data_IF_689489245800
#
_entry.id   IF_689489245800
#
_cell.length_a   1.000
_cell.length_b   1.000
_cell.length_c   1.000
_cell.angle_alpha   90.00
_cell.angle_beta   90.00
_cell.angle_gamma   90.00
#
_symmetry.space_group_name_H-M   'P 1'
#
loop_
_entity.id
_entity.type
_entity.pdbx_description
1 polymer ?
#
# COMPACT_ATOMS: atom_id res chain seq x y z
N UNK A 1 -13.44 -18.16 -13.81
CA UNK A 1 -13.07 -18.20 -12.13
C UNK A 1 -13.01 -17.14 -11.35
N UNK A 2 -13.58 -17.01 -10.61
CA UNK A 2 -13.62 -16.05 -9.09
C UNK A 2 -12.40 -15.97 -8.63
N UNK A 3 -11.50 -14.92 -8.35
CA UNK A 3 -10.25 -14.60 -7.93
C UNK A 3 -10.73 -14.17 -6.53
N UNK A 4 -9.99 -14.41 -5.53
CA UNK A 4 -10.47 -13.57 -4.24
C UNK A 4 -9.69 -11.76 -4.32
N UNK A 5 -9.18 -11.73 -5.10
CA UNK A 5 -8.44 -9.89 -5.72
C UNK A 5 -9.68 -9.17 -6.47
N UNK A 6 -10.65 -9.99 -7.11
CA UNK A 6 -12.00 -9.32 -7.77
C UNK A 6 -12.58 -9.24 -6.30
N UNK A 7 -12.80 -9.74 -5.22
CA UNK A 7 -13.68 -9.53 -3.91
C UNK A 7 -13.21 -8.84 -3.04
N UNK A 8 -11.88 -8.16 -3.41
CA UNK A 8 -11.24 -7.13 -2.36
C UNK A 8 -11.18 -5.75 -3.34
N UNK A 9 -11.55 -4.78 -2.64
CA UNK A 9 -11.43 -3.38 -3.15
C UNK A 9 -10.19 -2.13 -2.85
N UNK A 10 -9.36 -1.89 -3.35
CA UNK A 10 -8.36 -1.17 -3.37
C UNK A 10 -8.82 0.28 -2.71
N UNK A 11 -9.93 0.94 -2.78
CA UNK A 11 -10.07 1.65 -2.55
C UNK A 11 -10.45 1.64 -0.88
N UNK A 12 -11.29 0.60 -0.90
CA UNK A 12 -11.44 0.19 0.95
C UNK A 12 -9.85 -0.44 1.69
N UNK A 13 -8.93 -0.68 1.06
CA UNK A 13 -7.80 -0.50 1.57
C UNK A 13 -7.19 0.75 1.76
N UNK A 14 -7.15 1.49 1.06
CA UNK A 14 -6.11 2.73 1.03
C UNK A 14 -7.02 3.13 2.27
N UNK A 15 -8.57 3.07 2.60
CA UNK A 15 -9.14 3.70 3.45
C UNK A 15 -8.81 3.01 5.08
N UNK A 16 -8.23 2.14 4.85
CA UNK A 16 -8.30 0.89 6.10
C UNK A 16 -6.98 1.70 6.74
N UNK A 17 -6.24 1.53 5.29
CA UNK A 17 -4.55 2.24 5.57
C UNK A 17 -4.58 3.40 6.44
N UNK A 18 -5.30 4.42 5.77
CA UNK A 18 -5.29 5.84 6.46
C UNK A 18 -5.77 5.49 8.08
N UNK A 19 -6.81 4.71 8.12
CA UNK A 19 -7.07 4.90 9.45
C UNK A 19 -6.46 3.86 10.81
N UNK A 20 -6.02 3.47 10.23
CA UNK A 20 -5.04 2.53 11.04
C UNK A 20 -3.75 3.40 11.70
N UNK A 21 -3.04 4.33 10.19
CA UNK A 21 -2.29 5.19 10.27
C UNK A 21 -2.27 6.38 11.02
N UNK A 22 -3.38 7.39 11.11
CA UNK A 22 -4.09 8.38 11.48
C UNK A 22 -5.16 8.00 11.65
N UNK A 23 -5.48 7.50 13.01
CA UNK A 23 -6.93 7.04 13.59
C UNK A 23 -7.60 8.77 13.95
N UNK A 24 -6.48 10.03 14.36
CA UNK A 24 -7.02 11.11 14.75
C UNK A 24 -7.11 12.08 12.95
N UNK A 25 -6.13 12.25 12.96
CA UNK A 25 -5.99 13.39 11.83
C UNK A 25 -4.33 13.00 10.88
N UNK A 26 -4.43 13.02 9.97
CA UNK A 26 -3.02 13.34 9.12
C UNK A 26 -2.23 13.87 9.66
N UNK A 27 -0.50 13.76 9.97
CA UNK A 27 0.00 13.83 10.16
C UNK A 27 1.41 13.54 9.04
N UNK A 28 2.50 14.60 9.00
CA UNK A 28 3.68 14.60 8.23
C UNK A 28 4.36 13.43 9.08
N UNK A 29 4.32 12.21 8.14
CA UNK A 29 5.66 11.33 8.52
C UNK A 29 7.05 11.80 8.88
N UNK A 30 7.77 12.77 8.26
CA UNK A 30 8.94 13.38 8.30
C UNK A 30 8.63 14.32 9.40
N UNK A 31 8.40 14.94 9.91
CA UNK A 31 8.96 16.00 10.36
C UNK A 31 7.26 16.26 11.83
N UNK A 32 5.96 14.96 12.07
CA UNK A 32 5.27 15.52 12.87
C UNK A 32 4.06 16.14 12.91
N UNK A 33 4.32 17.06 11.84
CA UNK A 33 3.70 18.39 11.99
C UNK A 33 2.24 18.03 11.22
N UNK A 34 1.18 18.59 11.63
CA UNK A 34 -0.39 18.51 11.77
C UNK A 34 -1.11 19.71 10.62
N UNK A 35 0.12 20.67 9.81
CA UNK A 35 -0.46 21.54 8.83
C UNK A 35 -0.29 20.85 7.54
N UNK A 36 -1.19 20.28 7.30
CA UNK A 36 -0.81 19.57 5.67
C UNK A 36 -1.91 19.82 4.93
N UNK A 37 -1.97 19.57 3.73
CA UNK A 37 -2.45 19.83 2.89
C UNK A 37 -2.72 18.59 1.80
N UNK A 38 -4.05 18.28 1.30
CA UNK A 38 -4.38 17.58 0.44
C UNK A 38 -4.18 18.27 -0.73
N UNK A 39 -3.21 16.98 -1.41
CA UNK A 39 -2.57 17.64 -3.73
C UNK A 39 -3.13 16.46 -4.04
N UNK A 40 -4.44 16.44 -4.01
CA UNK A 40 -5.11 15.61 -5.24
C UNK A 40 -4.75 14.26 -5.25
N UNK A 41 -4.97 13.03 -5.82
CA UNK A 41 -4.69 11.31 -5.94
C UNK A 41 -3.15 11.68 -6.86
N UNK A 42 -2.80 10.29 -6.74
CA UNK A 42 -2.20 9.55 -7.98
C UNK A 42 -2.66 9.51 -9.02
N UNK A 43 -2.00 9.86 -9.80
CA UNK A 43 -2.84 9.37 -11.59
C UNK A 43 -2.91 7.66 -11.76
N UNK A 44 -2.00 7.06 -11.61
CA UNK A 44 -1.74 6.02 -11.74
C UNK A 44 -2.61 4.88 -10.56
N UNK A 45 -2.40 4.99 -9.82
CA UNK A 45 -3.36 4.77 -7.99
C UNK A 45 -3.97 5.85 -7.89
N UNK A 46 -5.74 5.84 -8.67
CA UNK A 46 -6.67 6.76 -8.11
C UNK A 46 -6.84 6.77 -7.00
N UNK A 47 -6.77 5.58 -5.88
CA UNK A 47 -6.91 5.64 -4.21
C UNK A 47 -5.88 6.06 -3.88
N UNK A 48 -4.94 6.33 -3.92
CA UNK A 48 -3.54 6.96 -3.39
C UNK A 48 -3.96 8.72 -2.91
N UNK A 49 -4.16 8.73 -1.67
CA UNK A 49 -3.68 10.52 -1.61
C UNK A 49 -2.46 10.85 -1.06
N UNK A 50 -2.40 11.97 -1.81
CA UNK A 50 -0.63 12.61 -2.15
C UNK A 50 -1.22 13.69 -1.17
N UNK A 51 0.06 14.47 -0.21
CA UNK A 51 0.11 15.89 0.77
C UNK A 51 0.97 16.12 0.49
N UNK A 52 1.07 17.73 1.21
CA UNK A 52 2.07 18.44 0.93
C UNK A 52 2.20 19.09 2.86
N UNK A 53 3.32 18.74 3.08
CA UNK A 53 3.54 19.47 4.67
C UNK A 53 4.19 21.05 4.36
N UNK A 54 3.13 21.76 5.31
CA UNK A 54 3.60 23.01 4.93
C UNK A 54 4.64 23.96 6.08
N UNK A 55 5.33 22.55 7.09
CA UNK A 55 6.56 23.24 7.88
C UNK A 55 7.40 22.63 7.41
N UNK A 56 7.59 21.60 6.95
CA UNK A 56 8.92 20.76 6.19
C UNK A 56 8.95 20.81 5.19
N UNK A 57 8.27 21.45 3.72
CA UNK A 57 7.24 21.30 2.73
C UNK A 57 8.06 20.29 2.23
N UNK A 58 8.00 19.08 2.62
CA UNK A 58 8.00 17.27 2.02
C UNK A 58 6.57 16.72 1.53
N UNK A 59 6.44 16.10 0.38
CA UNK A 59 5.65 15.47 -0.13
C UNK A 59 5.44 13.95 0.65
N UNK A 60 4.14 13.54 1.00
CA UNK A 60 3.77 12.79 1.19
C UNK A 60 2.68 11.58 0.85
N UNK A 61 2.21 10.21 0.85
CA UNK A 61 1.26 9.66 0.40
C UNK A 61 0.67 9.33 1.52
N UNK A 62 -0.25 8.30 1.26
CA UNK A 62 -0.46 7.32 2.36
C UNK A 62 0.45 6.25 2.55
N UNK A 63 0.93 5.94 1.76
CA UNK A 63 1.77 4.57 1.49
C UNK A 63 3.27 4.87 2.18
N UNK A 64 3.99 6.01 1.87
CA UNK A 64 5.10 6.88 2.84
C UNK A 64 5.85 6.08 3.88
N UNK A 65 6.81 5.56 3.69
CA UNK A 65 7.72 4.82 4.83
C UNK A 65 6.68 3.51 5.75
N UNK A 66 6.03 3.06 4.47
CA UNK A 66 5.11 1.64 4.80
C UNK A 66 5.97 0.41 3.73
N UNK A 67 5.80 -0.58 4.35
CA UNK A 67 6.64 -1.65 3.39
C UNK A 67 5.77 -1.48 1.65
N UNK A 68 4.93 -0.78 1.48
CA UNK A 68 3.87 -0.52 0.35
C UNK A 68 4.48 0.39 -0.53
N UNK A 69 5.70 1.18 -0.07
CA UNK A 69 5.63 2.52 -0.83
C UNK A 69 6.51 1.85 -1.94
N UNK A 70 6.83 2.85 -3.01
CA UNK A 70 7.45 2.64 -4.17
C UNK A 70 7.10 1.67 -4.94
N UNK A 71 6.07 0.59 -4.97
CA UNK A 71 5.78 -0.19 -5.78
C UNK A 71 4.87 -0.05 -6.84
N UNK A 72 4.72 -0.85 -7.75
CA UNK A 72 3.88 -0.29 -8.80
C UNK A 72 2.25 -0.80 -8.62
N UNK A 73 2.44 -2.06 -7.82
CA UNK A 73 2.17 -3.01 -7.53
C UNK A 73 0.84 -2.45 -7.01
N UNK A 74 -1.03 -2.13 -7.13
CA UNK A 74 -1.94 -1.92 -6.23
C UNK A 74 -2.25 -2.73 -5.45
N UNK A 75 -2.35 -1.86 -4.36
CA UNK A 75 -2.23 -2.27 -2.68
C UNK A 75 -2.69 -3.40 -2.40
N UNK A 76 -4.28 -3.83 -2.75
CA UNK A 76 -4.57 -4.20 -2.56
C UNK A 76 -3.89 -5.94 -3.01
N UNK A 77 -3.16 -6.39 -4.38
CA UNK A 77 -2.14 -7.03 -4.58
C UNK A 77 -1.31 -7.50 -3.25
N UNK A 78 -0.50 -6.31 -2.67
CA UNK A 78 -0.05 -6.36 -1.47
C UNK A 78 -0.70 -7.04 -0.27
N UNK A 79 -1.96 -6.55 -0.31
CA UNK A 79 -2.45 -7.26 0.91
C UNK A 79 -2.60 -8.98 1.30
N UNK A 80 -3.10 -9.34 -0.03
CA UNK A 80 -3.57 -10.40 -0.20
C UNK A 80 -2.24 -11.14 -0.25
N UNK A 81 -1.15 -10.72 -0.93
CA UNK A 81 0.19 -11.41 -0.57
C UNK A 81 0.67 -11.75 0.65
N UNK A 82 0.37 -10.62 1.38
CA UNK A 82 0.93 -10.78 2.79
C UNK A 82 -0.40 -11.85 3.69
N UNK A 83 -1.30 -11.61 3.26
CA UNK A 83 -2.39 -12.63 3.86
C UNK A 83 -2.35 -14.16 3.55
N UNK A 84 -1.59 -14.38 1.94
CA UNK A 84 -1.21 -15.81 1.72
C UNK A 84 -0.17 -16.11 2.25
N UNK A 85 0.71 -15.63 2.23
CA UNK A 85 2.33 -15.53 3.00
C UNK A 85 1.60 -16.21 4.60
N UNK A 86 0.70 -15.42 5.31
CA UNK A 86 0.55 -15.89 6.77
C UNK A 86 -0.14 -16.86 6.49
N UNK A 87 -1.01 -17.86 5.52
CA UNK A 87 -1.62 -18.61 5.43
C UNK A 87 -0.08 -19.85 4.94
N UNK A 88 1.45 -19.72 4.65
CA UNK A 88 2.20 -20.32 4.34
C UNK A 88 2.06 -20.72 2.90
N UNK A 89 1.36 -20.27 2.28
CA UNK A 89 1.11 -20.74 0.55
C UNK A 89 2.62 -20.50 -0.26
N UNK A 90 3.06 -21.16 -0.78
CA UNK A 90 4.42 -21.02 -1.65
C UNK A 90 3.85 -20.22 -2.69
N UNK A 91 5.30 -19.43 -2.84
CA UNK A 91 5.56 -18.45 -4.42
C UNK A 91 4.47 -18.32 -5.48
N UNK A 92 5.09 -19.74 -5.41
CA UNK A 92 3.97 -19.90 -7.07
C UNK A 92 2.38 -20.64 -6.96
N UNK A 93 1.75 -20.35 -5.54
CA UNK A 93 0.49 -20.39 -5.27
C UNK A 93 -0.46 -19.09 -5.31
N UNK A 94 1.12 -18.40 -4.80
CA UNK A 94 0.07 -16.92 -4.44
C UNK A 94 0.30 -16.37 -5.93
N UNK A 95 1.19 -16.66 -7.18
CA UNK A 95 1.30 -16.01 -8.12
C UNK A 95 0.45 -16.33 -8.78
N UNK A 96 -0.22 -17.32 -9.07
CA UNK A 96 -1.56 -18.06 -9.36
C UNK A 96 -2.69 -17.09 -8.76
N UNK A 97 -2.68 -17.00 -7.94
CA UNK A 97 -4.01 -16.83 -7.34
C UNK A 97 -4.47 -15.04 -7.43
N UNK A 98 -3.17 -14.41 -7.23
CA UNK A 98 -3.01 -12.83 -8.20
C UNK A 98 -2.70 -12.72 -8.98
N UNK A 99 -2.54 -13.42 -10.20
CA UNK A 99 -2.09 -13.28 -11.32
C UNK A 99 -1.11 -12.30 -11.53
N UNK A 100 -0.22 -12.94 -11.07
CA UNK A 100 1.18 -12.43 -11.07
C UNK A 100 2.57 -13.28 -11.68
N UNK A 101 3.07 -12.66 -11.85
CA UNK A 101 4.38 -13.33 -12.46
C UNK A 101 5.03 -14.09 -11.57
N UNK A 102 5.49 -15.18 -11.22
CA UNK A 102 6.26 -15.83 -10.42
C UNK A 102 7.32 -15.12 -9.82
N UNK A 103 8.60 -14.49 -10.37
CA UNK A 103 8.88 -13.49 -10.17
C UNK A 103 9.00 -12.11 -9.00
N UNK A 104 7.60 -11.46 -9.73
CA UNK A 104 6.59 -10.54 -8.63
C UNK A 104 6.32 -10.73 -7.74
N UNK A 105 6.03 -12.20 -7.44
CA UNK A 105 5.42 -13.02 -5.97
C UNK A 105 6.79 -12.85 -5.45
N UNK A 106 7.75 -13.29 -5.88
CA UNK A 106 9.17 -13.90 -5.31
C UNK A 106 9.61 -12.55 -4.76
N UNK A 107 9.90 -11.46 -5.38
CA UNK A 107 10.05 -9.86 -5.21
C UNK A 107 9.38 -9.35 -3.84
N UNK A 108 7.98 -9.63 -3.74
CA UNK A 108 7.02 -9.25 -2.99
C UNK A 108 7.29 -10.24 -2.03
N UNK A 109 7.55 -11.18 -1.45
CA UNK A 109 7.68 -12.38 -0.55
C UNK A 109 9.23 -12.21 -0.12
N UNK A 110 10.22 -11.78 -0.32
CA UNK A 110 11.20 -11.26 -0.53
C UNK A 110 11.75 -9.88 0.59
N UNK A 111 10.72 -9.06 0.34
CA UNK A 111 10.60 -8.01 1.12
C UNK A 111 10.33 -8.15 2.55
N UNK A 112 11.31 -8.64 3.41
CA UNK A 112 10.94 -8.41 4.87
C UNK A 112 11.90 -7.18 5.27
N UNK A 113 11.39 -6.20 5.06
CA UNK A 113 12.25 -5.24 5.94
C UNK A 113 13.01 -4.70 5.14
N UNK A 114 13.30 -3.12 4.45
CA UNK A 114 14.07 -2.37 4.38
C UNK A 114 13.24 -1.49 4.38
N UNK A 115 13.51 -0.95 5.59
CA UNK A 115 13.08 0.72 5.95
C UNK A 115 14.77 1.61 5.70
#
# INVERSE_FOLDING_TARGET
MITIQHLVDNAKCYEKIRELRWPDDVFCPHCGSKAITKQGKDESQPDRQRYDCKDCHRKFDDLTYTIFAGHHQPLKTWILCLYFMGLNMSNSDIARELDLNESDAQQMTRHRYCG
#
